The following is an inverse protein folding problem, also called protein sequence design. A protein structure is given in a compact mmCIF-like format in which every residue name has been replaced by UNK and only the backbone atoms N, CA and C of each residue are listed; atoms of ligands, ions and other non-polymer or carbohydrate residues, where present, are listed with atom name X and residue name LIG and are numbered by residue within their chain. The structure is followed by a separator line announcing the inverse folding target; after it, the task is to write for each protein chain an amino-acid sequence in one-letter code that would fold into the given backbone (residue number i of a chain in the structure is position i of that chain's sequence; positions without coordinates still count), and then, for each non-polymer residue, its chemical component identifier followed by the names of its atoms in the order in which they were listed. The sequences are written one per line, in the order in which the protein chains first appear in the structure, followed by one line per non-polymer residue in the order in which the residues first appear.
data_IF_418690922372
#
_entry.id   IF_418690922372
#
_cell.length_a   1.000
_cell.length_b   1.000
_cell.length_c   1.000
_cell.angle_alpha   90.00
_cell.angle_beta   90.00
_cell.angle_gamma   90.00
#
_symmetry.space_group_name_H-M   'P 1'
#
loop_
_entity.id
_entity.type
_entity.pdbx_description
1 polymer ?
#
# COMPACT_ATOMS: atom_id res chain seq x y z
N UNK A 1 -3.33 -43.44 -8.24
CA UNK A 1 -3.66 -43.16 -6.67
C UNK A 1 -4.75 -42.07 -6.41
N UNK A 2 -5.59 -41.67 -6.08
CA UNK A 2 -6.67 -40.64 -5.38
C UNK A 2 -5.49 -39.81 -4.67
N UNK A 3 -5.29 -38.44 -4.83
CA UNK A 3 -4.83 -37.77 -3.75
C UNK A 3 -5.63 -37.27 -2.49
N UNK A 4 -5.15 -37.07 -1.77
CA UNK A 4 -5.36 -36.66 -0.54
C UNK A 4 -5.61 -35.27 -0.41
N UNK A 5 -6.77 -34.05 -0.21
CA UNK A 5 -6.62 -32.61 -0.42
C UNK A 5 -5.71 -32.13 0.44
N UNK A 6 -5.21 -32.63 1.54
CA UNK A 6 -4.70 -31.62 2.43
C UNK A 6 -3.43 -31.65 2.28
N UNK A 7 -2.69 -31.82 0.62
CA UNK A 7 -1.46 -31.69 1.09
C UNK A 7 -0.88 -30.54 -0.69
N UNK A 8 -2.03 -30.62 -1.05
CA UNK A 8 -1.89 -29.73 -2.57
C UNK A 8 -1.85 -27.82 -1.98
N UNK A 9 -0.39 -27.88 -2.70
CA UNK A 9 0.33 -26.56 -2.17
C UNK A 9 0.12 -26.06 -3.97
N UNK A 10 -0.59 -24.91 -4.15
CA UNK A 10 -0.66 -24.19 -5.01
C UNK A 10 1.10 -23.86 -5.40
N UNK A 11 1.64 -23.80 -6.90
CA UNK A 11 2.86 -23.14 -7.01
C UNK A 11 2.91 -22.70 -8.67
N UNK A 12 3.40 -22.02 -8.97
CA UNK A 12 3.62 -20.95 -10.20
C UNK A 12 4.93 -22.86 -10.91
N UNK A 13 4.27 -22.50 -11.97
CA UNK A 13 5.37 -23.66 -12.83
C UNK A 13 4.86 -23.89 -14.08
N UNK A 14 5.62 -24.44 -14.95
CA UNK A 14 5.24 -24.84 -16.13
C UNK A 14 3.92 -26.07 -16.01
N UNK A 15 3.18 -25.90 -16.85
CA UNK A 15 2.06 -27.12 -17.10
C UNK A 15 2.59 -27.81 -17.95
N UNK A 16 3.67 -29.29 -16.88
CA UNK A 16 4.02 -30.17 -17.54
C UNK A 16 2.74 -31.28 -18.28
N UNK A 17 3.43 -32.22 -18.61
CA UNK A 17 2.89 -33.21 -19.27
C UNK A 17 2.14 -34.52 -18.11
N UNK A 18 3.30 -34.20 -17.11
CA UNK A 18 3.19 -35.12 -16.17
C UNK A 18 2.14 -34.55 -15.00
N UNK A 19 1.50 -33.57 -14.86
CA UNK A 19 0.34 -32.85 -14.23
C UNK A 19 -0.65 -33.50 -14.39
N UNK A 20 -1.83 -33.91 -13.84
CA UNK A 20 -2.69 -34.53 -13.94
C UNK A 20 -3.88 -33.98 -14.39
N UNK A 21 -3.56 -32.51 -14.94
CA UNK A 21 -4.92 -31.60 -15.00
C UNK A 21 -5.34 -32.64 -16.81
N UNK A 22 -6.83 -32.48 -17.05
CA UNK A 22 -7.38 -32.87 -18.04
C UNK A 22 -6.58 -31.58 -19.29
N UNK A 23 -7.04 -32.26 -20.19
CA UNK A 23 -6.99 -31.50 -21.56
C UNK A 23 -7.81 -29.96 -21.20
N UNK A 24 -7.42 -28.53 -21.55
CA UNK A 24 -8.41 -27.43 -21.34
C UNK A 24 -9.64 -27.39 -22.35
N UNK A 25 -10.64 -27.38 -22.16
CA UNK A 25 -11.99 -27.28 -22.43
C UNK A 25 -11.50 -25.78 -23.86
N UNK A 26 -10.81 -24.87 -23.98
CA UNK A 26 -10.17 -24.11 -24.58
C UNK A 26 -9.54 -23.38 -24.08
N UNK A 27 -8.37 -22.46 -24.91
CA UNK A 27 -7.72 -21.42 -24.35
C UNK A 27 -8.36 -19.91 -24.43
N UNK A 28 -8.03 -19.40 -23.23
CA UNK A 28 -8.69 -17.86 -23.79
C UNK A 28 -7.50 -16.71 -23.55
N UNK A 29 -7.58 -16.06 -23.94
CA UNK A 29 -6.75 -14.41 -23.38
C UNK A 29 -7.31 -13.42 -22.41
N UNK A 30 -6.84 -13.42 -21.84
CA UNK A 30 -6.88 -12.55 -21.05
C UNK A 30 -6.29 -11.02 -20.77
N UNK A 31 -7.04 -9.90 -19.98
CA UNK A 31 -6.34 -8.97 -19.81
C UNK A 31 -5.88 -8.70 -18.35
N UNK A 32 -4.68 -9.19 -18.07
CA UNK A 32 -4.23 -8.63 -16.51
C UNK A 32 -2.97 -7.40 -16.53
N UNK A 33 -3.08 -6.60 -15.18
CA UNK A 33 -1.95 -5.85 -14.65
C UNK A 33 -0.72 -6.82 -14.77
N UNK A 34 -0.10 -6.76 -15.18
CA UNK A 34 1.50 -7.87 -14.67
C UNK A 34 2.48 -6.17 -14.13
N UNK A 35 3.06 -7.24 -12.88
CA UNK A 35 4.01 -6.07 -12.87
C UNK A 35 5.00 -6.73 -12.67
N UNK A 36 6.00 -5.78 -13.65
CA UNK A 36 7.55 -6.35 -14.17
C UNK A 36 9.00 -5.72 -13.17
N UNK A 37 8.31 -5.01 -12.64
CA UNK A 37 9.59 -5.00 -10.86
C UNK A 37 8.99 -3.91 -10.06
N UNK A 38 9.62 -4.36 -8.89
CA UNK A 38 8.73 -3.23 -7.48
C UNK A 38 10.28 -2.90 -6.65
N UNK A 39 10.05 -1.72 -5.74
CA UNK A 39 11.21 -1.30 -5.51
C UNK A 39 10.32 -0.61 -4.10
N UNK A 40 11.01 -1.11 -2.56
CA UNK A 40 10.52 -0.25 -1.81
C UNK A 40 11.56 1.03 -1.15
N UNK A 41 10.49 1.87 -1.16
CA UNK A 41 11.93 3.13 -0.49
C UNK A 41 10.94 3.17 0.52
N UNK A 42 11.83 3.81 1.93
CA UNK A 42 11.39 3.91 3.09
C UNK A 42 12.00 4.67 3.95
N UNK A 43 11.11 5.79 3.96
CA UNK A 43 11.57 7.23 4.77
C UNK A 43 11.23 7.62 6.00
N UNK A 44 11.61 8.48 7.28
CA UNK A 44 11.11 9.01 7.76
C UNK A 44 12.06 10.83 7.56
N UNK A 45 10.92 11.47 7.64
CA UNK A 45 11.47 12.92 7.37
C UNK A 45 10.75 13.61 8.42
N UNK A 46 11.39 14.31 9.02
CA UNK A 46 11.75 15.50 10.07
C UNK A 46 11.72 16.33 9.94
N UNK A 47 10.75 18.01 10.53
CA UNK A 47 11.50 19.15 9.99
C UNK A 47 13.10 19.46 10.78
N UNK A 48 13.43 20.46 10.00
CA UNK A 48 14.99 20.73 10.09
C UNK A 48 14.76 22.16 8.94
N UNK A 49 15.71 23.11 9.72
CA UNK A 49 16.05 24.79 8.72
C UNK A 49 17.61 24.21 7.72
N UNK A 50 16.97 24.24 6.55
CA UNK A 50 17.28 24.43 5.85
C UNK A 50 16.91 23.57 4.54
N UNK A 51 17.70 23.19 3.02
CA UNK A 51 17.58 22.28 2.12
C UNK A 51 18.27 21.39 1.91
N UNK A 52 17.73 20.06 1.74
CA UNK A 52 18.93 19.34 1.29
C UNK A 52 19.43 18.32 2.43
N UNK A 53 18.34 17.48 2.76
CA UNK A 53 18.49 15.88 2.95
C UNK A 53 17.41 15.12 2.74
N UNK A 54 17.75 13.79 2.70
CA UNK A 54 16.66 12.49 2.68
C UNK A 54 15.61 12.26 3.47
N UNK A 55 16.08 12.95 4.85
CA UNK A 55 15.69 12.70 6.19
C UNK A 55 15.07 13.76 6.57
N UNK A 56 14.79 15.18 6.07
CA UNK A 56 14.61 16.39 6.52
C UNK A 56 13.72 17.21 5.60
N UNK A 57 12.84 18.33 6.20
CA UNK A 57 11.61 18.49 5.14
C UNK A 57 11.13 20.13 5.67
N UNK A 58 11.37 21.20 5.23
CA UNK A 58 10.72 22.00 5.74
C UNK A 58 9.59 22.21 5.31
N UNK A 59 8.75 21.87 4.59
CA UNK A 59 7.54 21.61 4.39
C UNK A 59 6.85 21.26 5.10
N UNK A 60 7.26 20.16 6.41
CA UNK A 60 6.82 19.33 7.72
C UNK A 60 6.37 20.27 9.03
N UNK A 61 6.61 21.90 8.41
CA UNK A 61 6.60 22.64 9.36
C UNK A 61 5.02 23.58 9.05
N UNK A 62 3.58 23.96 10.18
CA UNK A 62 2.61 24.14 9.34
C UNK A 62 3.02 26.08 9.16
N UNK A 63 1.72 26.84 8.74
CA UNK A 63 2.15 27.78 8.76
C UNK A 63 1.68 28.53 10.19
N UNK A 64 1.86 29.69 10.90
CA UNK A 64 1.62 30.02 11.93
C UNK A 64 0.48 29.89 12.81
N UNK A 65 0.30 29.47 13.85
CA UNK A 65 -0.67 29.32 14.49
C UNK A 65 -1.38 29.44 15.89
N UNK A 66 -2.70 29.92 15.78
CA UNK A 66 -3.34 30.92 16.64
C UNK A 66 -3.09 29.73 17.85
N UNK A 67 -2.81 30.21 18.96
CA UNK A 67 -3.01 29.46 20.63
C UNK A 67 -3.33 27.97 20.17
N UNK A 68 -2.11 27.03 19.83
CA UNK A 68 -2.12 25.88 19.41
C UNK A 68 -1.74 25.14 21.23
N UNK A 69 -2.77 24.12 21.42
CA UNK A 69 -2.95 23.40 22.82
C UNK A 69 -1.98 21.98 22.84
N UNK A 70 -2.73 20.91 21.84
CA UNK A 70 -2.33 20.03 21.28
C UNK A 70 -2.86 19.23 20.42
N UNK A 71 -1.59 18.39 19.90
CA UNK A 71 -2.17 18.14 18.91
C UNK A 71 -2.75 16.58 18.96
N UNK A 72 -3.65 16.17 17.63
CA UNK A 72 -4.36 14.99 18.32
C UNK A 72 -3.90 13.80 16.97
N UNK A 73 -3.74 13.77 15.96
CA UNK A 73 -3.23 13.30 14.76
C UNK A 73 -3.54 13.70 13.61
N UNK A 74 -2.85 12.70 12.46
CA UNK A 74 -2.74 12.76 11.28
C UNK A 74 -3.67 11.85 10.54
N UNK A 75 -4.06 12.24 9.34
CA UNK A 75 -5.38 11.55 8.52
C UNK A 75 -5.14 11.86 7.09
N UNK A 76 -5.98 11.34 6.15
CA UNK A 76 -5.88 11.46 4.84
C UNK A 76 -4.51 11.28 4.00
N UNK A 77 -3.76 10.68 4.48
CA UNK A 77 -2.61 10.42 3.18
C UNK A 77 -2.44 10.06 2.14
N UNK A 78 -2.01 10.88 1.00
CA UNK A 78 -2.44 10.55 -0.34
C UNK A 78 -0.37 10.90 -0.79
N UNK A 79 -0.79 10.19 -1.92
CA UNK A 79 0.60 10.36 -2.39
C UNK A 79 0.03 10.55 -4.06
N UNK A 80 0.55 11.35 -4.84
CA UNK A 80 0.39 12.09 -6.09
C UNK A 80 1.57 11.65 -7.35
N UNK A 81 1.58 11.26 -8.27
CA UNK A 81 2.81 10.89 -8.74
C UNK A 81 3.52 12.14 -9.84
N UNK A 82 4.15 13.13 -9.56
CA UNK A 82 3.90 14.40 -10.56
C UNK A 82 5.42 13.79 -12.06
N UNK A 83 6.37 13.42 -11.63
CA UNK A 83 7.03 12.87 -12.67
C UNK A 83 7.69 12.23 -12.32
N UNK A 84 8.11 11.43 -13.84
CA UNK A 84 8.69 9.95 -13.76
C UNK A 84 10.05 10.21 -15.07
N UNK A 85 11.25 10.45 -15.10
CA UNK A 85 12.50 10.74 -15.52
C UNK A 85 13.41 9.01 -15.74
N UNK A 86 12.99 8.21 -16.62
CA UNK A 86 13.43 7.40 -17.33
C UNK A 86 14.68 7.29 -17.91
N UNK A 87 15.70 6.46 -17.70
CA UNK A 87 17.37 7.09 -18.04
C UNK A 87 18.13 5.23 -18.68
N UNK A 88 17.47 5.10 -19.28
CA UNK A 88 17.88 3.78 -19.94
C UNK A 88 19.70 3.41 -19.64
N UNK A 89 19.74 1.81 -18.83
CA UNK A 89 21.40 1.84 -18.39
C UNK A 89 21.74 1.02 -19.49
N UNK A 90 23.24 1.81 -19.79
CA UNK A 90 23.89 1.09 -21.55
C UNK A 90 24.23 -0.08 -21.15
N UNK A 91 24.66 -1.00 -19.97
CA UNK A 91 25.10 -2.16 -19.91
C UNK A 91 23.99 -3.21 -19.68
N UNK A 92 22.49 -2.62 -19.60
CA UNK A 92 21.67 -3.65 -19.13
C UNK A 92 20.52 -3.13 -19.82
N UNK A 93 19.74 -4.49 -20.99
CA UNK A 93 18.75 -4.33 -21.90
C UNK A 93 17.14 -4.23 -20.83
N UNK A 94 16.21 -3.38 -21.05
CA UNK A 94 15.18 -3.40 -20.05
C UNK A 94 15.42 -2.81 -18.48
N UNK A 95 16.70 -2.50 -18.12
CA UNK A 95 16.61 -1.70 -17.42
C UNK A 95 16.78 0.05 -16.96
N UNK A 96 16.41 0.42 -16.19
CA UNK A 96 16.17 2.34 -16.31
C UNK A 96 16.71 2.32 -14.92
N UNK A 97 17.12 3.01 -14.71
CA UNK A 97 17.29 4.08 -13.67
C UNK A 97 15.94 5.14 -13.66
N UNK A 98 15.18 5.25 -12.41
CA UNK A 98 14.20 6.18 -12.42
C UNK A 98 14.45 7.06 -11.61
N UNK A 99 14.10 8.44 -12.01
CA UNK A 99 13.74 9.37 -11.38
C UNK A 99 12.48 9.90 -10.96
N UNK A 100 11.75 10.07 -9.82
CA UNK A 100 10.19 9.93 -9.52
C UNK A 100 10.22 10.98 -8.91
N UNK A 101 9.70 12.06 -9.16
CA UNK A 101 9.03 13.37 -8.88
C UNK A 101 7.79 12.96 -8.27
N UNK A 102 7.26 13.06 -6.73
CA UNK A 102 6.31 12.98 -6.17
C UNK A 102 5.77 13.79 -5.03
N UNK A 103 4.42 13.72 -4.80
CA UNK A 103 3.91 14.82 -3.64
C UNK A 103 3.46 13.86 -2.66
N UNK A 104 3.19 14.27 -1.66
CA UNK A 104 2.86 13.54 -0.33
C UNK A 104 1.91 14.70 0.46
N UNK A 105 0.57 14.51 0.03
CA UNK A 105 -0.43 15.35 1.01
C UNK A 105 -0.53 14.49 2.43
N UNK A 106 -1.34 15.28 3.58
CA UNK A 106 -1.90 14.81 4.69
C UNK A 106 -3.05 16.00 5.23
N UNK A 107 -3.61 16.02 6.38
CA UNK A 107 -4.51 17.33 7.51
C UNK A 107 -3.78 16.09 8.55
N UNK A 108 -3.54 17.52 9.38
CA UNK A 108 -2.65 17.38 10.89
C UNK A 108 -4.21 18.03 11.66
N UNK A 109 -4.84 17.43 12.48
CA UNK A 109 -5.53 17.72 13.88
C UNK A 109 -5.19 18.38 14.99
N UNK A 110 -5.23 19.49 15.55
CA UNK A 110 -4.96 19.42 16.79
C UNK A 110 -5.95 20.82 17.43
N UNK A 111 -6.05 21.06 18.80
CA UNK A 111 -6.94 21.40 19.83
C UNK A 111 -6.22 22.89 20.09
N UNK A 112 -6.91 23.81 20.11
CA UNK A 112 -6.07 25.04 20.43
C UNK A 112 -6.52 25.43 21.96
N UNK A 113 -6.01 26.65 22.30
CA UNK A 113 -6.48 27.08 23.80
C UNK A 113 -7.96 27.53 23.85
N UNK A 114 -8.97 27.36 23.35
CA UNK A 114 -10.01 27.44 23.74
C UNK A 114 -10.79 26.37 23.31
N UNK A 115 -9.98 24.90 23.36
CA UNK A 115 -10.31 23.45 23.31
C UNK A 115 -11.16 23.31 21.89
N UNK A 116 -11.08 23.89 20.56
CA UNK A 116 -11.79 23.71 19.50
C UNK A 116 -10.73 23.20 18.63
N UNK A 117 -11.72 21.92 17.71
CA UNK A 117 -10.45 21.40 16.49
C UNK A 117 -10.26 22.41 15.63
N UNK A 118 -8.54 22.18 15.24
CA UNK A 118 -8.23 22.79 14.15
C UNK A 118 -7.24 22.08 13.61
N UNK A 119 -7.30 22.39 12.08
CA UNK A 119 -6.61 21.35 10.72
C UNK A 119 -6.01 21.92 10.47
N UNK A 120 -4.41 21.95 10.03
CA UNK A 120 -3.37 22.28 9.22
C UNK A 120 -3.44 20.89 8.22
N UNK A 121 -3.38 21.74 6.76
CA UNK A 121 -2.96 21.05 5.30
C UNK A 121 -1.04 21.26 5.22
N UNK A 122 -0.93 19.71 5.07
CA UNK A 122 0.30 19.52 4.69
C UNK A 122 0.72 19.47 3.07
N UNK A 123 1.87 19.67 2.41
CA UNK A 123 1.76 18.91 0.88
C UNK A 123 3.47 19.45 1.29
N UNK A 124 4.05 18.22 0.58
CA UNK A 124 5.82 18.07 0.74
C UNK A 124 6.61 17.26 -0.95
N UNK A 125 6.81 17.61 -1.31
CA UNK A 125 7.63 17.86 -2.92
C UNK A 125 8.82 16.56 -2.32
N UNK A 126 9.02 15.38 -3.08
CA UNK A 126 10.08 14.82 -3.15
C UNK A 126 10.33 14.23 -3.77
N UNK A 127 11.56 14.39 -4.12
CA UNK A 127 12.25 12.88 -5.61
C UNK A 127 12.78 12.34 -4.74
N UNK A 128 12.78 10.83 -5.46
CA UNK A 128 13.65 9.62 -5.18
C UNK A 128 14.30 9.14 -6.81
N UNK A 129 15.30 8.17 -6.09
CA UNK A 129 16.07 7.86 -7.49
C UNK A 129 16.28 6.59 -7.20
N UNK A 130 15.54 5.46 -8.32
CA UNK A 130 15.77 4.21 -8.37
C UNK A 130 17.01 4.00 -8.88
N UNK A 131 18.38 3.28 -8.60
CA UNK A 131 19.39 3.34 -9.67
C UNK A 131 19.15 2.42 -10.76
N UNK A 132 18.66 1.32 -10.35
CA UNK A 132 18.44 -0.23 -11.38
C UNK A 132 17.00 -0.70 -10.90
N UNK A 133 15.92 -0.39 -11.85
CA UNK A 133 14.95 -0.98 -12.14
C UNK A 133 14.43 -1.23 -13.54
N UNK A 134 14.04 -2.86 -13.53
CA UNK A 134 13.22 -3.48 -14.45
C UNK A 134 12.16 -2.35 -15.43
N UNK A 135 12.22 -2.27 -16.28
CA UNK A 135 10.80 -1.43 -16.44
C UNK A 135 11.25 -1.68 -18.70
N UNK A 136 10.48 -2.58 -18.90
CA UNK A 136 10.47 -2.62 -20.59
C UNK A 136 9.77 -1.60 -21.21
N UNK A 137 10.13 -1.57 -22.42
CA UNK A 137 9.75 -0.28 -23.51
C UNK A 137 8.09 -1.08 -23.41
N UNK A 138 6.98 -0.60 -23.97
CA UNK A 138 5.84 -1.00 -23.98
C UNK A 138 6.11 -0.98 -25.50
N UNK A 139 6.25 -2.19 -26.36
CA UNK A 139 5.53 -1.98 -28.00
C UNK A 139 4.41 -1.79 -28.56
N UNK A 140 3.32 -1.94 -27.41
CA UNK A 140 2.00 -2.25 -27.80
C UNK A 140 1.73 -0.34 -27.82
N UNK A 141 1.21 0.44 -28.49
CA UNK A 141 0.61 1.73 -28.83
C UNK A 141 -1.11 0.79 -28.86
N UNK A 142 -1.47 1.43 -27.24
CA UNK A 142 -2.45 1.05 -27.18
C UNK A 142 -3.41 2.86 -27.63
N UNK A 143 -4.52 2.35 -28.66
CA UNK A 143 -5.43 3.85 -29.10
C UNK A 143 -6.28 3.32 -28.05
N UNK A 144 -5.82 3.93 -26.85
CA UNK A 144 -7.45 3.91 -25.66
C UNK A 144 -7.64 5.43 -26.17
N UNK A 145 -8.77 5.24 -27.16
CA UNK A 145 -10.14 6.35 -27.11
C UNK A 145 -10.12 7.13 -25.96
N UNK A 146 -9.73 7.42 -25.32
CA UNK A 146 -9.92 8.53 -23.82
C UNK A 146 -9.43 9.71 -23.91
N UNK A 147 -10.24 10.75 -24.16
CA UNK A 147 -10.43 11.80 -24.13
C UNK A 147 -9.15 12.52 -24.91
N UNK A 148 -9.96 13.46 -26.53
CA UNK A 148 -9.12 13.92 -27.28
C UNK A 148 -8.83 15.24 -27.14
N UNK A 149 -7.93 15.76 -26.17
CA UNK A 149 -8.18 17.29 -25.48
C UNK A 149 -6.70 17.38 -24.59
N UNK A 150 -5.59 16.69 -25.41
CA UNK A 150 -4.40 16.73 -24.58
C UNK A 150 -3.17 17.06 -26.12
N UNK A 151 -2.73 18.21 -26.49
CA UNK A 151 -1.49 17.89 -27.54
C UNK A 151 -0.34 17.32 -26.88
N UNK A 152 -0.27 16.18 -27.97
CA UNK A 152 0.85 15.50 -28.86
C UNK A 152 2.59 16.24 -27.64
N UNK A 153 2.44 14.95 -26.74
CA UNK A 153 4.03 14.67 -26.09
C UNK A 153 3.39 13.43 -25.03
N UNK A 154 4.36 12.54 -24.60
CA UNK A 154 4.10 11.38 -24.44
C UNK A 154 2.98 10.46 -24.00
N UNK A 155 2.83 10.05 -25.14
CA UNK A 155 2.01 8.45 -24.90
C UNK A 155 2.54 7.45 -24.32
N UNK A 156 2.96 7.97 -23.07
CA UNK A 156 3.81 7.12 -22.61
C UNK A 156 3.11 6.46 -20.92
N UNK A 157 1.64 6.07 -21.07
CA UNK A 157 0.73 6.04 -20.92
C UNK A 157 1.43 5.59 -18.89
N UNK A 158 0.95 6.14 -17.92
CA UNK A 158 2.62 5.59 -16.48
C UNK A 158 2.08 4.20 -16.89
N UNK A 159 3.40 3.29 -16.87
CA UNK A 159 3.89 2.38 -16.52
C UNK A 159 4.59 2.37 -15.35
N UNK A 160 4.70 3.41 -14.54
CA UNK A 160 5.15 3.57 -13.36
C UNK A 160 4.00 3.59 -12.46
N UNK A 161 3.63 2.83 -11.39
CA UNK A 161 2.52 3.35 -10.18
C UNK A 161 3.51 3.76 -8.75
N UNK A 162 2.80 4.12 -8.08
CA UNK A 162 3.12 4.59 -6.26
C UNK A 162 1.87 3.89 -5.46
N UNK A 163 2.47 3.20 -4.22
CA UNK A 163 1.55 2.58 -3.38
C UNK A 163 2.19 2.97 -2.24
N UNK A 164 1.24 3.91 -1.17
CA UNK A 164 2.17 4.39 -0.46
C UNK A 164 1.39 4.24 1.00
N UNK A 165 2.25 3.83 2.02
CA UNK A 165 1.52 4.24 3.37
C UNK A 165 2.03 4.39 4.60
N UNK A 166 1.56 5.57 4.75
CA UNK A 166 2.14 6.39 5.55
C UNK A 166 1.70 7.13 7.45
N UNK A 167 2.66 7.32 8.10
CA UNK A 167 2.32 7.94 9.68
C UNK A 167 3.19 9.04 10.02
N UNK A 168 1.99 9.72 10.85
CA UNK A 168 2.84 10.64 11.40
C UNK A 168 3.20 10.43 12.84
N UNK A 169 4.45 10.46 12.89
CA UNK A 169 4.92 9.22 13.61
C UNK A 169 5.31 10.26 15.63
N UNK A 170 5.52 11.74 15.12
CA UNK A 170 5.18 13.16 16.45
C UNK A 170 4.48 14.46 15.62
N UNK A 171 4.33 14.97 16.12
CA UNK A 171 4.12 16.35 16.31
C UNK A 171 4.13 17.51 17.35
N UNK A 172 5.17 18.03 17.19
CA UNK A 172 5.84 18.61 18.28
C UNK A 172 5.12 20.62 18.11
N UNK A 173 4.59 21.17 19.14
CA UNK A 173 4.70 22.28 18.99
C UNK A 173 5.88 23.20 19.34
N UNK A 174 6.35 23.99 18.29
CA UNK A 174 7.57 25.29 18.79
C UNK A 174 6.95 26.02 18.47
N UNK A 175 7.81 27.51 19.12
CA UNK A 175 7.72 28.91 19.03
C UNK A 175 8.85 29.13 18.69
N UNK A 176 9.11 30.18 17.78
CA UNK A 176 9.76 31.03 16.88
C UNK A 176 10.08 32.44 18.01
N UNK A 177 11.12 33.33 17.49
CA UNK A 177 11.75 34.41 18.10
C UNK A 177 11.14 35.49 18.49
N UNK A 178 9.78 35.74 17.51
CA UNK A 178 8.82 36.40 17.32
C UNK A 178 6.98 36.05 18.46
N UNK A 179 7.21 34.86 19.08
CA UNK A 179 5.78 34.23 19.66
C UNK A 179 5.26 33.56 18.44
N UNK A 180 5.40 33.34 17.31
CA UNK A 180 4.50 32.69 16.69
C UNK A 180 4.66 30.89 17.02
N UNK A 181 3.61 30.53 17.14
CA UNK A 181 3.68 29.00 16.97
C UNK A 181 3.27 28.37 16.31
N UNK A 182 3.97 27.07 15.59
CA UNK A 182 4.12 26.23 14.60
C UNK A 182 3.84 24.80 15.03
N UNK A 183 3.66 23.95 14.13
CA UNK A 183 3.33 22.57 14.22
C UNK A 183 4.44 21.84 13.38
N UNK A 184 5.57 21.25 14.10
CA UNK A 184 6.30 20.64 13.47
C UNK A 184 5.57 18.67 13.46
N UNK A 185 5.97 18.57 12.07
CA UNK A 185 5.42 17.15 12.30
C UNK A 185 6.44 16.08 11.68
N UNK A 186 6.93 15.04 12.28
CA UNK A 186 7.00 13.73 12.05
C UNK A 186 6.97 12.79 10.92
N UNK A 187 7.13 12.75 10.19
CA UNK A 187 6.42 11.73 8.86
C UNK A 187 7.21 10.61 8.43
N UNK A 188 6.39 9.51 8.64
CA UNK A 188 7.33 8.34 8.42
C UNK A 188 6.65 7.88 7.15
N UNK A 189 6.56 7.17 6.19
CA UNK A 189 6.42 6.48 5.11
C UNK A 189 7.21 5.27 4.68
N UNK A 190 6.42 4.63 3.87
CA UNK A 190 7.01 2.89 2.59
C UNK A 190 6.27 3.50 1.88
N UNK A 191 6.98 3.76 0.70
CA UNK A 191 6.74 3.99 -0.97
C UNK A 191 6.85 2.79 -1.68
N UNK A 192 5.93 2.13 -2.53
CA UNK A 192 6.17 0.91 -3.44
C UNK A 192 6.33 1.61 -4.62
N UNK A 193 7.37 1.63 -5.24
CA UNK A 193 7.29 1.75 -6.98
C UNK A 193 6.96 0.52 -8.01
N UNK A 194 6.00 0.48 -8.61
CA UNK A 194 5.80 -0.52 -9.42
C UNK A 194 5.87 -0.45 -10.88
N UNK A 195 6.55 -1.09 -11.81
CA UNK A 195 6.27 -0.91 -13.01
C UNK A 195 5.16 -1.83 -13.57
N UNK A 196 4.15 -1.43 -13.77
CA UNK A 196 3.08 -2.22 -14.31
C UNK A 196 2.42 -1.99 -15.84
N UNK A 197 2.19 -2.76 -16.16
CA UNK A 197 1.58 -2.74 -17.59
C UNK A 197 0.45 -4.14 -17.65
N UNK A 198 -0.64 -3.21 -18.65
CA UNK A 198 -1.42 -4.24 -18.87
C UNK A 198 -0.87 -5.27 -19.98
N UNK A 199 -1.54 -6.78 -19.71
CA UNK A 199 -0.87 -7.40 -20.74
C UNK A 199 -2.05 -8.75 -20.79
N UNK A 200 -1.49 -9.18 -21.96
CA UNK A 200 -2.53 -10.17 -22.51
C UNK A 200 -1.64 -11.16 -22.15
N UNK A 201 -2.69 -11.98 -21.83
CA UNK A 201 -2.14 -13.59 -21.31
C UNK A 201 -2.94 -14.89 -21.44
N UNK A 202 -2.47 -15.51 -22.08
CA UNK A 202 -3.11 -16.49 -22.95
C UNK A 202 -3.23 -17.97 -21.63
N UNK A 203 -4.71 -18.22 -20.81
CA UNK A 203 -4.35 -19.24 -20.25
C UNK A 203 -5.19 -20.60 -20.19
N UNK A 204 -5.12 -21.65 -20.25
CA UNK A 204 -5.57 -22.57 -20.29
C UNK A 204 -7.29 -22.68 -19.05
N UNK A 205 -8.46 -22.24 -19.74
CA UNK A 205 -9.85 -22.80 -18.95
C UNK A 205 -10.68 -24.11 -19.10
N UNK A 206 -10.40 -24.26 -18.26
CA UNK A 206 -11.18 -25.82 -17.91
C UNK A 206 -13.26 -25.78 -18.14
N UNK A 207 -13.60 -24.87 -17.47
CA UNK A 207 -15.26 -24.68 -17.36
C UNK A 207 -14.98 -22.89 -15.90
N UNK A 208 -16.37 -22.91 -16.62
CA UNK A 208 -16.92 -21.59 -16.07
C UNK A 208 -16.57 -22.00 -14.37
N UNK A 209 -16.54 -20.46 -13.83
CA UNK A 209 -16.77 -20.98 -12.07
C UNK A 209 -18.62 -21.41 -11.54
N UNK A 210 -18.49 -22.21 -11.02
CA UNK A 210 -20.01 -22.60 -11.06
C UNK A 210 -20.65 -21.57 -9.64
N UNK A 211 -22.11 -21.27 -10.41
CA UNK A 211 -22.53 -20.37 -9.46
C UNK A 211 -22.64 -21.32 -8.05
N UNK A 212 -22.65 -20.32 -7.20
CA UNK A 212 -22.20 -20.67 -5.72
C UNK A 212 -23.57 -21.43 -5.26
N UNK A 213 -24.16 -21.97 -5.20
CA UNK A 213 -25.30 -22.92 -4.54
C UNK A 213 -26.23 -22.83 -3.42
N UNK A 214 -24.91 -21.97 -2.67
CA UNK A 214 -25.73 -20.88 -1.41
C UNK A 214 -26.27 -19.99 -1.57
N UNK A 215 -27.34 -19.30 -1.60
CA UNK A 215 -27.91 -18.21 -1.54
C UNK A 215 -26.90 -17.67 -0.95
N UNK A 216 -26.46 -16.26 -1.34
CA UNK A 216 -26.33 -15.59 -0.24
C UNK A 216 -26.91 -14.75 0.71
N UNK A 217 -27.07 -15.27 2.33
CA UNK A 217 -27.92 -15.58 2.97
C UNK A 217 -28.10 -13.74 3.44
N UNK A 218 -29.36 -13.49 3.66
CA UNK A 218 -29.84 -12.26 3.68
C UNK A 218 -29.29 -12.25 5.03
N UNK A 219 -28.14 -11.40 5.92
CA UNK A 219 -28.40 -11.49 7.59
C UNK A 219 -29.59 -10.52 7.83
N UNK A 220 -30.13 -11.66 8.93
CA UNK A 220 -31.50 -11.58 8.92
C UNK A 220 -31.65 -9.48 9.56
N UNK A 221 -32.53 -9.05 8.97
CA UNK A 221 -32.64 -7.58 9.81
C UNK A 221 -32.60 -7.68 11.51
N UNK A 222 -31.34 -8.29 11.59
CA UNK A 222 -31.23 -8.02 13.45
C UNK A 222 -30.83 -6.68 13.67
N UNK A 223 -31.08 -6.06 14.96
CA UNK A 223 -30.91 -4.88 15.44
C UNK A 223 -29.34 -5.59 15.68
N UNK A 224 -28.74 -4.23 15.72
CA UNK A 224 -27.29 -4.47 15.43
C UNK A 224 -27.06 -4.60 17.29
N UNK A 225 -27.90 -4.02 17.76
CA UNK A 225 -27.71 -3.78 19.43
C UNK A 225 -28.14 -5.32 20.01
N UNK A 226 -29.49 -5.95 19.61
CA UNK A 226 -29.61 -7.17 19.39
C UNK A 226 -28.52 -8.77 19.38
N UNK A 227 -27.93 -8.14 18.17
CA UNK A 227 -26.74 -8.88 17.60
C UNK A 227 -25.58 -8.74 18.77
N UNK A 228 -25.44 -7.62 19.19
CA UNK A 228 -24.29 -6.91 20.53
C UNK A 228 -24.60 -8.02 21.72
N UNK A 229 -26.06 -7.70 21.74
CA UNK A 229 -26.29 -8.10 23.16
C UNK A 229 -25.93 -10.14 23.30
N UNK A 230 -26.10 -10.87 22.38
CA UNK A 230 -26.04 -12.02 22.09
C UNK A 230 -24.83 -12.20 21.81
N UNK A 231 -23.88 -11.36 21.32
CA UNK A 231 -22.36 -12.03 21.11
C UNK A 231 -21.62 -12.31 22.42
N UNK A 232 -21.02 -13.12 22.43
CA UNK A 232 -20.18 -13.76 23.41
C UNK A 232 -19.17 -12.34 23.97
N UNK A 233 -19.13 -12.41 25.00
CA UNK A 233 -18.19 -11.38 26.17
C UNK A 233 -16.55 -11.85 25.69
N UNK A 234 -16.33 -10.53 25.09
CA UNK A 234 -14.95 -10.56 24.43
C UNK A 234 -13.87 -10.80 25.27
N UNK A 235 -12.61 -11.95 25.09
CA UNK A 235 -11.95 -12.64 26.17
C UNK A 235 -11.24 -10.93 26.60
N UNK A 236 -11.40 -10.57 27.63
CA UNK A 236 -10.60 -9.38 28.00
C UNK A 236 -9.15 -9.61 28.88
N UNK A 237 -9.06 -11.30 28.96
CA UNK A 237 -7.96 -11.55 29.47
C UNK A 237 -6.83 -12.66 28.22
N UNK A 238 -5.73 -12.32 27.88
CA UNK A 238 -4.96 -13.02 27.04
C UNK A 238 -5.00 -14.99 27.58
N UNK A 239 -4.63 -15.77 26.87
CA UNK A 239 -4.48 -16.97 26.98
C UNK A 239 -3.53 -17.23 28.36
N UNK A 240 -3.69 -17.77 29.51
CA UNK A 240 -2.64 -17.95 30.56
C UNK A 240 -1.86 -19.25 29.96
N UNK A 241 -0.66 -18.93 29.35
CA UNK A 241 -0.01 -20.48 29.04
C UNK A 241 0.68 -21.26 30.54
N UNK A 242 -0.38 -21.68 31.21
CA UNK A 242 -0.56 -22.35 32.58
C UNK A 242 0.09 -23.55 32.17
N UNK A 243 1.74 -24.18 32.62
CA UNK A 243 2.36 -25.40 32.38
C UNK A 243 1.09 -25.77 33.88
N UNK A 244 1.23 -27.36 33.63
CA UNK A 244 -0.15 -28.08 34.53
C UNK A 244 1.06 -28.20 35.35
N UNK A 245 0.52 -27.75 36.77
CA UNK A 245 0.98 -27.96 38.42
C UNK A 245 1.21 -29.08 38.59
N UNK A 246 0.66 -30.67 37.91
CA UNK A 246 1.45 -31.44 38.54
C UNK A 246 1.25 -32.56 37.23
N UNK A 247 2.33 -33.00 37.15
CA UNK A 247 2.97 -33.96 35.73
C UNK A 247 1.94 -35.19 36.11
N UNK A 248 0.85 -35.60 35.19
CA UNK A 248 0.55 -36.61 35.22
C UNK A 248 1.59 -37.77 35.01
N UNK A 249 1.76 -38.01 36.65
CA UNK A 249 2.37 -39.62 37.00
C UNK A 249 1.53 -40.60 36.59
N UNK A 250 1.51 -41.11 34.84
CA UNK A 250 1.46 -42.54 34.45
C UNK A 250 2.73 -43.15 34.60
N UNK A 251 2.86 -43.20 35.58
CA UNK A 251 4.03 -44.47 35.77
C UNK A 251 3.32 -45.42 36.56
N UNK A 252 2.51 -46.10 35.98
CA UNK A 252 1.65 -47.40 36.89
C UNK A 252 2.44 -48.37 36.34
N UNK A 253 3.72 -48.83 37.14
CA UNK A 253 4.16 -50.27 37.22
C UNK A 253 3.58 -51.51 36.44
N UNK A 254 4.66 -52.06 35.70
CA UNK A 254 4.92 -53.27 35.24
C UNK A 254 3.74 -54.19 34.86
#
# INVERSE_FOLDING_TARGET
MPISYDKFVLRPGLVNKQGQLPDPSELICIEAPKIFDQCLIKRCLVYADGPDTNTTDAELRSNPLINPKRYIGSRDFSVRLNSVDKIPLKDRPGYKKLIINYTISFYADYIDCEGVNRTEWYEINRTDVVGKFYCPDSIAQVSANYDSSRPYDNQDSSIIKLEMVAEALDGEFTEDCNGNAYLDITLGYFLVVKCELVVQLLIPAYDYCPVPRELCEEEPDEDPCERFKRAPIPKFYPDQNLEPLFPDNDECDD
#
